data_IF_123458748021
#
_entry.id   IF_123458748021
#
_cell.length_a   1.000
_cell.length_b   1.000
_cell.length_c   1.000
_cell.angle_alpha   90.00
_cell.angle_beta   90.00
_cell.angle_gamma   90.00
#
_symmetry.space_group_name_H-M   'P 1'
#
loop_
_entity.id
_entity.type
_entity.pdbx_description
1 polymer ?
#
# COMPACT_ATOMS: atom_id res chain seq x y z
N UNK A 1 -23.06 21.18 5.95
CA UNK A 1 -21.87 21.79 5.88
C UNK A 1 -20.79 21.59 5.01
N UNK A 2 -20.53 23.39 4.45
CA UNK A 2 -19.98 23.93 3.63
C UNK A 2 -18.07 23.35 3.95
N UNK A 3 -17.76 22.22 2.98
CA UNK A 3 -16.52 21.82 3.15
C UNK A 3 -15.01 22.73 2.79
N UNK A 4 -15.64 24.03 2.58
CA UNK A 4 -14.76 25.41 1.96
C UNK A 4 -14.11 25.64 3.84
N UNK A 5 -15.27 25.93 4.03
CA UNK A 5 -15.17 26.31 5.55
C UNK A 5 -14.15 26.27 6.88
N UNK A 6 -14.03 24.47 6.53
CA UNK A 6 -13.14 23.37 7.14
C UNK A 6 -11.69 23.51 6.58
N UNK A 7 -12.01 24.14 5.19
CA UNK A 7 -10.27 24.60 4.68
C UNK A 7 -9.67 25.45 6.02
N UNK A 8 -10.80 26.13 5.83
CA UNK A 8 -9.73 28.07 7.00
C UNK A 8 -9.71 27.47 8.72
N UNK A 9 -11.02 26.61 8.54
CA UNK A 9 -10.85 26.72 10.31
C UNK A 9 -9.57 25.94 10.85
N UNK A 10 -9.40 24.51 9.91
CA UNK A 10 -8.30 23.92 9.63
C UNK A 10 -6.66 24.30 9.71
N UNK A 11 -6.79 25.31 8.91
CA UNK A 11 -5.59 25.85 8.44
C UNK A 11 -5.48 26.77 10.10
N UNK A 12 -6.48 27.75 10.57
CA UNK A 12 -5.90 28.53 11.74
C UNK A 12 -5.87 27.73 12.77
N UNK A 13 -6.37 26.49 13.11
CA UNK A 13 -6.51 25.57 14.43
C UNK A 13 -4.52 25.01 14.21
N UNK A 14 -4.10 24.78 12.78
CA UNK A 14 -2.56 23.90 12.39
C UNK A 14 -1.47 25.20 13.63
N UNK A 15 -1.55 26.56 12.86
CA UNK A 15 -0.86 27.63 13.27
C UNK A 15 -1.32 28.27 14.71
N UNK A 16 -2.15 27.55 15.84
CA UNK A 16 -1.78 27.66 17.44
C UNK A 16 -1.31 26.48 17.82
N UNK A 17 -0.95 25.29 16.96
CA UNK A 17 -0.01 24.36 17.33
C UNK A 17 1.86 24.54 17.48
N UNK A 18 2.05 24.36 18.79
CA UNK A 18 3.05 24.48 19.01
C UNK A 18 4.05 23.14 19.27
N UNK A 19 5.72 23.03 19.01
CA UNK A 19 6.21 22.02 19.36
C UNK A 19 6.07 21.28 20.96
N UNK A 20 5.58 22.02 21.62
CA UNK A 20 5.58 21.41 23.39
C UNK A 20 4.31 20.95 22.93
N UNK A 21 3.19 20.93 22.53
CA UNK A 21 2.03 20.48 22.45
C UNK A 21 1.68 19.17 21.79
N UNK A 22 3.62 18.76 21.07
CA UNK A 22 3.46 17.03 21.11
C UNK A 22 2.51 16.14 20.16
N UNK A 23 1.70 17.50 19.23
CA UNK A 23 0.45 17.09 18.39
C UNK A 23 1.06 16.74 17.02
N UNK A 24 0.58 15.67 16.18
CA UNK A 24 0.83 15.05 14.77
C UNK A 24 -0.40 14.85 14.11
N UNK A 25 -0.62 16.16 12.84
CA UNK A 25 -1.48 15.76 11.91
C UNK A 25 -1.65 14.57 11.05
N UNK A 26 -2.29 13.59 10.97
CA UNK A 26 -1.89 12.63 10.17
C UNK A 26 -3.40 12.75 9.51
N UNK A 27 -2.93 12.68 7.37
CA UNK A 27 -4.39 12.77 6.86
C UNK A 27 -4.38 11.57 5.63
N UNK A 28 -5.04 10.78 5.67
CA UNK A 28 -5.29 10.08 4.84
C UNK A 28 -6.01 10.36 3.54
N UNK A 29 -5.89 9.62 2.46
CA UNK A 29 -6.93 10.26 1.29
C UNK A 29 -6.59 9.07 0.09
N UNK A 30 -7.41 8.32 -0.46
CA UNK A 30 -7.07 7.34 -1.90
C UNK A 30 -7.97 8.13 -3.36
N UNK A 31 -7.90 9.62 -2.97
CA UNK A 31 -8.72 10.19 -3.97
C UNK A 31 -7.62 11.66 -3.98
N UNK A 32 -6.39 12.07 -3.84
CA UNK A 32 -5.75 13.26 -3.73
C UNK A 32 -5.76 14.18 -4.69
N UNK A 33 -5.88 13.50 -6.09
CA UNK A 33 -6.50 14.12 -6.93
C UNK A 33 -7.21 15.24 -7.49
N UNK A 34 -8.24 14.97 -6.12
CA UNK A 34 -9.55 15.64 -5.89
C UNK A 34 -9.22 17.42 -5.13
N UNK A 35 -7.52 17.27 -4.58
CA UNK A 35 -7.39 18.23 -3.58
C UNK A 35 -6.43 19.08 -4.23
N UNK A 36 -6.51 20.64 -4.45
CA UNK A 36 -5.62 21.54 -4.19
C UNK A 36 -4.12 21.07 -4.40
N UNK A 37 -3.45 20.85 -4.78
CA UNK A 37 -1.93 20.54 -4.52
C UNK A 37 -1.22 21.23 -3.69
N UNK A 38 -1.14 22.72 -4.30
CA UNK A 38 -0.76 23.79 -3.32
C UNK A 38 -0.98 23.94 -1.93
N UNK A 39 -2.40 23.81 -2.13
CA UNK A 39 -3.15 23.59 -0.47
C UNK A 39 -2.76 22.65 0.25
N UNK A 40 -2.55 21.16 -0.35
CA UNK A 40 -2.11 20.52 0.16
C UNK A 40 -0.56 20.05 0.73
N UNK A 41 -0.23 20.56 0.05
CA UNK A 41 1.45 20.52 0.36
C UNK A 41 1.76 21.49 1.53
N UNK A 42 0.88 22.98 1.56
CA UNK A 42 1.33 23.27 2.47
C UNK A 42 0.68 23.42 3.74
N UNK A 43 -0.24 22.54 4.05
CA UNK A 43 -0.79 22.02 5.14
C UNK A 43 0.01 20.29 5.51
N UNK A 44 0.56 19.65 5.01
CA UNK A 44 1.13 17.95 4.90
C UNK A 44 2.82 18.83 4.16
N UNK A 45 3.80 18.56 5.37
CA UNK A 45 4.65 18.65 5.29
C UNK A 45 5.76 17.53 4.83
N UNK A 46 4.62 16.76 5.02
CA UNK A 46 5.48 15.00 4.69
C UNK A 46 3.82 14.33 3.91
N UNK A 47 4.43 14.18 2.46
CA UNK A 47 3.35 12.98 2.06
C UNK A 47 3.87 11.49 1.31
N UNK A 48 2.99 10.64 2.15
CA UNK A 48 3.79 9.25 1.74
C UNK A 48 2.85 8.28 0.87
N UNK A 49 3.24 8.02 -0.81
CA UNK A 49 2.54 7.31 -1.40
C UNK A 49 3.03 6.10 -1.18
N UNK A 50 1.94 5.34 -0.36
CA UNK A 50 1.74 4.08 -0.41
C UNK A 50 0.82 3.05 -1.43
N UNK A 51 2.23 2.04 -1.89
CA UNK A 51 2.33 1.61 -3.64
C UNK A 51 1.55 0.11 -3.03
N UNK A 52 0.99 -0.41 -4.02
CA UNK A 52 0.33 -1.30 -4.02
C UNK A 52 1.82 -2.25 -4.06
N UNK A 53 1.47 -3.86 -3.16
CA UNK A 53 2.19 -4.64 -2.76
C UNK A 53 2.87 -5.18 -4.29
N UNK A 54 4.37 -5.72 -4.32
CA UNK A 54 4.55 -6.23 -5.17
C UNK A 54 4.42 -7.84 -4.94
N UNK A 55 4.68 -9.11 -5.59
CA UNK A 55 4.78 -10.17 -5.33
C UNK A 55 5.20 -10.98 -4.83
N UNK A 56 6.22 -10.49 -4.08
CA UNK A 56 7.27 -10.92 -3.12
C UNK A 56 6.54 -10.36 -1.70
N UNK A 57 5.96 -9.20 -1.71
CA UNK A 57 5.36 -8.46 -0.80
C UNK A 57 3.64 -9.37 -0.12
N UNK A 58 3.41 -9.40 -1.24
CA UNK A 58 2.40 -10.46 -1.50
C UNK A 58 2.20 -11.87 -0.98
N UNK A 59 3.65 -12.31 -1.44
CA UNK A 59 3.76 -13.68 -0.44
C UNK A 59 3.93 -13.44 0.79
N UNK A 60 4.75 -12.78 1.43
CA UNK A 60 5.18 -12.44 3.18
C UNK A 60 3.65 -12.39 3.21
N UNK A 61 2.70 -11.21 2.75
CA UNK A 61 1.05 -10.98 3.60
C UNK A 61 0.83 -12.01 3.66
N UNK A 62 0.35 -13.24 2.79
CA UNK A 62 -0.37 -14.31 2.60
C UNK A 62 0.44 -15.10 3.44
N UNK A 63 1.50 -15.38 3.68
CA UNK A 63 2.35 -16.46 5.15
C UNK A 63 1.80 -15.62 5.85
N UNK A 64 2.23 -14.25 6.30
CA UNK A 64 1.94 -13.84 7.72
C UNK A 64 0.97 -14.16 8.37
N UNK A 65 -0.42 -13.14 7.15
CA UNK A 65 -2.17 -13.42 7.55
C UNK A 65 -2.64 -14.57 7.80
N UNK A 66 -2.25 -15.40 7.47
CA UNK A 66 -2.65 -16.85 7.52
C UNK A 66 -2.54 -17.37 8.65
N UNK A 67 -0.95 -17.70 9.21
CA UNK A 67 -0.07 -17.94 10.41
C UNK A 67 -0.71 -16.70 11.35
N UNK A 68 -1.30 -15.83 11.40
CA UNK A 68 -1.46 -14.74 12.07
C UNK A 68 -3.07 -15.05 12.57
N UNK A 69 -3.49 -15.59 11.83
CA UNK A 69 -4.84 -15.89 11.92
C UNK A 69 -5.37 -18.02 12.60
N UNK A 70 -4.16 -18.15 13.03
CA UNK A 70 -3.87 -19.36 13.73
C UNK A 70 -3.53 -20.61 12.94
N UNK A 71 -3.91 -20.28 11.41
CA UNK A 71 -3.59 -21.52 10.68
C UNK A 71 -1.87 -21.88 10.14
N UNK A 72 -1.79 -22.78 10.18
CA UNK A 72 0.02 -23.25 9.72
C UNK A 72 0.17 -23.13 7.93
N UNK A 73 1.14 -22.76 7.74
CA UNK A 73 1.55 -22.82 6.37
C UNK A 73 1.78 -24.14 6.00
N UNK A 74 1.25 -25.44 5.64
CA UNK A 74 1.44 -26.44 4.87
C UNK A 74 1.69 -26.39 3.31
N UNK A 75 2.45 -27.46 3.07
CA UNK A 75 2.47 -27.87 1.67
C UNK A 75 1.72 -27.68 0.93
N UNK A 76 0.34 -28.19 1.07
CA UNK A 76 -1.23 -27.78 0.18
C UNK A 76 -1.33 -26.59 -0.01
N UNK A 77 -0.66 -25.74 0.91
CA UNK A 77 -1.37 -24.26 0.66
C UNK A 77 0.30 -23.80 -0.52
N UNK A 78 -0.51 -23.72 -1.76
CA UNK A 78 0.43 -22.92 -3.28
C UNK A 78 0.26 -21.31 -2.33
N UNK A 79 1.55 -20.82 -1.70
CA UNK A 79 1.24 -19.06 -1.61
C UNK A 79 1.69 -18.40 -2.75
N UNK A 80 2.57 -18.85 -3.63
CA UNK A 80 3.30 -18.67 -4.83
C UNK A 80 1.93 -18.30 -5.90
N UNK A 81 1.27 -19.31 -5.66
CA UNK A 81 0.33 -19.34 -6.74
C UNK A 81 -0.81 -18.06 -6.09
N UNK A 82 -1.21 -18.00 -4.93
CA UNK A 82 -1.65 -16.85 -4.06
C UNK A 82 -1.08 -15.53 -4.57
N UNK A 83 0.21 -15.32 -4.51
CA UNK A 83 0.87 -14.18 -4.55
C UNK A 83 0.32 -13.41 -6.05
N UNK A 84 0.71 -14.56 -7.29
CA UNK A 84 0.62 -14.50 -8.37
C UNK A 84 -1.13 -14.00 -8.88
N UNK A 85 -2.39 -14.98 -8.46
CA UNK A 85 -3.29 -14.53 -8.28
C UNK A 85 -4.22 -13.14 -7.84
N UNK A 86 -3.34 -12.93 -6.60
CA UNK A 86 -4.00 -11.20 -6.23
C UNK A 86 -3.09 -9.72 -6.64
N UNK A 87 -2.56 -10.59 -7.75
CA UNK A 87 -2.10 -9.05 -8.35
C UNK A 87 -3.37 -8.38 -8.73
N UNK A 88 -3.05 -7.05 -8.46
CA UNK A 88 -3.85 -5.72 -8.33
C UNK A 88 -4.58 -5.97 -7.19
N UNK A 89 -4.58 -6.27 -5.91
CA UNK A 89 -5.34 -6.38 -5.08
C UNK A 89 -4.42 -5.75 -4.01
N UNK A 90 -4.76 -4.66 -2.98
CA UNK A 90 -4.18 -4.37 -2.28
C UNK A 90 -4.01 -5.35 -0.35
N UNK A 91 -3.11 -4.73 0.24
CA UNK A 91 -2.89 -5.39 1.68
C UNK A 91 -4.48 -5.46 2.25
N UNK A 92 -5.38 -4.49 2.29
CA UNK A 92 -6.69 -5.28 2.96
C UNK A 92 -7.35 -5.84 1.89
N UNK A 93 -7.50 -5.77 0.83
CA UNK A 93 -7.96 -7.01 0.41
C UNK A 93 -7.61 -8.47 0.90
N UNK A 94 -6.19 -8.59 0.52
CA UNK A 94 -5.49 -10.04 1.21
C UNK A 94 -6.20 -10.26 2.67
N UNK A 95 -6.15 -9.18 3.37
CA UNK A 95 -6.19 -9.55 4.95
C UNK A 95 -8.05 -9.89 5.02
N UNK A 96 -8.82 -9.28 4.34
CA UNK A 96 -10.31 -9.08 4.02
C UNK A 96 -10.35 -10.60 3.85
N UNK A 97 -10.07 -11.07 2.64
CA UNK A 97 -10.10 -12.90 1.90
C UNK A 97 -9.51 -13.59 2.83
N UNK A 98 -8.87 -13.44 3.98
CA UNK A 98 -7.67 -14.40 4.73
C UNK A 98 -8.61 -14.31 5.76
N UNK A 99 -9.79 -13.28 6.59
CA UNK A 99 -10.44 -13.32 7.21
C UNK A 99 -11.77 -14.09 7.30
N UNK A 100 -11.85 -13.70 5.67
CA UNK A 100 -13.31 -14.07 5.47
C UNK A 100 -13.19 -15.84 5.34
N UNK A 101 -12.10 -16.66 4.53
CA UNK A 101 -11.89 -17.88 5.03
C UNK A 101 -11.24 -18.36 6.27
N UNK A 102 -10.43 -17.90 6.90
CA UNK A 102 -10.26 -18.45 8.06
C UNK A 102 -11.17 -17.89 9.26
N UNK A 103 -12.25 -18.47 9.65
CA UNK A 103 -13.15 -18.30 10.41
C UNK A 103 -13.20 -19.33 11.30
N UNK A 104 -13.48 -19.17 12.71
CA UNK A 104 -13.53 -20.12 13.80
C UNK A 104 -14.14 -21.45 13.45
N UNK A 105 -14.67 -22.20 12.35
CA UNK A 105 -15.65 -23.26 11.92
C UNK A 105 -14.72 -23.65 10.90
N UNK A 106 -13.77 -22.92 10.28
CA UNK A 106 -12.68 -23.29 9.08
C UNK A 106 -11.30 -23.80 10.27
N UNK A 107 -11.21 -22.78 10.95
CA UNK A 107 -9.93 -23.29 11.81
C UNK A 107 -9.86 -24.58 12.70
N UNK A 108 -11.23 -24.83 12.83
CA UNK A 108 -11.49 -26.16 13.69
C UNK A 108 -11.60 -27.34 12.81
N UNK A 109 -11.56 -27.19 11.65
CA UNK A 109 -11.76 -28.51 10.54
C UNK A 109 -10.36 -28.51 9.68
N UNK A 110 -9.26 -27.25 10.07
CA UNK A 110 -8.23 -27.70 9.58
C UNK A 110 -7.01 -28.98 9.88
N UNK A 111 -7.16 -29.83 10.83
CA UNK A 111 -7.12 -30.99 11.12
C UNK A 111 -7.00 -31.82 10.06
N UNK A 112 -8.44 -31.86 9.72
CA UNK A 112 -9.24 -33.46 9.04
C UNK A 112 -9.04 -32.82 7.78
N UNK A 113 -9.18 -31.71 6.90
CA UNK A 113 -9.20 -30.92 5.78
C UNK A 113 -8.57 -29.35 5.84
N UNK A 114 -6.79 -29.52 5.01
CA UNK A 114 -5.84 -29.14 4.78
C UNK A 114 -5.94 -27.57 4.25
N UNK A 115 -5.66 -26.46 4.62
CA UNK A 115 -5.94 -25.54 3.48
C UNK A 115 -5.41 -25.49 2.25
N UNK A 116 -6.70 -25.04 1.65
CA UNK A 116 -6.18 -24.74 0.04
C UNK A 116 -6.17 -23.76 -0.35
N UNK A 117 -5.65 -23.03 -1.83
CA UNK A 117 -5.29 -21.67 -2.29
C UNK A 117 -6.96 -21.55 -2.88
N UNK A 118 -7.58 -22.39 -3.49
CA UNK A 118 -8.56 -22.34 -4.01
C UNK A 118 -9.43 -21.58 -3.23
N UNK A 119 -9.60 -22.02 -1.95
CA UNK A 119 -10.42 -21.36 -1.18
C UNK A 119 -10.46 -19.61 -1.16
N UNK A 120 -9.46 -18.97 -1.15
CA UNK A 120 -9.10 -17.67 -1.12
C UNK A 120 -10.06 -16.84 -2.15
N UNK A 121 -10.12 -18.04 -3.36
CA UNK A 121 -10.16 -17.19 -4.50
C UNK A 121 -11.50 -16.43 -4.78
N UNK A 122 -12.68 -17.51 -4.57
CA UNK A 122 -13.84 -16.55 -4.17
C UNK A 122 -14.49 -15.97 -3.31
N UNK A 123 -13.22 -14.93 -2.64
CA UNK A 123 -13.45 -13.85 -1.74
C UNK A 123 -12.89 -13.05 -2.13
N UNK A 124 -11.47 -13.01 -2.91
CA UNK A 124 -10.78 -12.09 -3.75
C UNK A 124 -11.85 -11.64 -5.04
N UNK A 125 -12.70 -12.24 -5.57
CA UNK A 125 -13.20 -11.96 -6.45
C UNK A 125 -14.62 -11.21 -6.40
N UNK A 126 -14.67 -11.28 -5.08
CA UNK A 126 -15.72 -10.32 -4.85
C UNK A 126 -15.42 -9.04 -4.83
N UNK A 127 -14.04 -8.68 -4.56
CA UNK A 127 -13.58 -7.66 -3.79
C UNK A 127 -13.21 -7.00 -5.16
N UNK A 128 -13.31 -5.70 -5.20
CA UNK A 128 -12.80 -4.40 -6.49
C UNK A 128 -11.13 -4.66 -6.73
N UNK A 129 -10.36 -5.11 -7.46
CA UNK A 129 -8.51 -5.21 -7.29
C UNK A 129 -8.71 -3.20 -7.97
N UNK A 130 -7.28 -2.56 -7.35
CA UNK A 130 -6.87 -1.66 -8.06
C UNK A 130 -6.56 -1.55 -9.21
N UNK A 131 -7.22 -1.07 -9.87
CA UNK A 131 -6.75 -0.76 -11.62
C UNK A 131 -4.91 -0.23 -12.06
N UNK A 132 -4.82 -0.44 -12.85
CA UNK A 132 -3.58 0.54 -13.21
C UNK A 132 -3.98 1.46 -14.13
N UNK A 133 -4.99 1.90 -14.35
CA UNK A 133 -5.39 3.31 -14.60
C UNK A 133 -5.21 4.34 -13.55
N UNK A 134 -5.30 3.60 -12.12
CA UNK A 134 -5.72 4.59 -11.03
C UNK A 134 -4.56 4.39 -10.36
N UNK A 135 -4.02 3.58 -9.79
CA UNK A 135 -2.20 3.60 -10.01
C UNK A 135 -1.66 4.59 -10.83
N UNK A 136 -1.89 4.53 -12.05
CA UNK A 136 -1.15 5.42 -13.05
C UNK A 136 -1.58 7.31 -12.40
N UNK A 137 -2.22 7.45 -12.53
CA UNK A 137 -3.16 9.09 -11.71
C UNK A 137 -2.76 9.04 -10.86
N UNK A 138 -2.26 8.18 -9.55
CA UNK A 138 -1.90 8.50 -7.99
C UNK A 138 -0.48 8.69 -8.04
N UNK A 139 0.39 8.01 -8.82
CA UNK A 139 1.99 8.04 -9.21
C UNK A 139 2.00 9.58 -9.57
N UNK A 140 1.25 9.63 -10.99
CA UNK A 140 1.54 11.17 -11.58
C UNK A 140 0.49 12.09 -10.82
N UNK A 141 -0.03 11.54 -9.74
CA UNK A 141 0.01 12.69 -8.85
C UNK A 141 1.19 13.41 -7.70
N UNK A 142 1.36 12.33 -7.22
CA UNK A 142 2.69 12.13 -6.19
C UNK A 142 3.69 13.03 -6.96
N UNK A 143 3.92 12.72 -7.82
CA UNK A 143 5.44 13.20 -8.56
C UNK A 143 5.32 14.87 -8.85
N UNK A 144 4.02 15.38 -8.74
CA UNK A 144 4.11 16.96 -8.81
C UNK A 144 4.12 17.62 -7.23
N UNK A 145 3.75 16.93 -6.78
CA UNK A 145 4.21 17.06 -5.22
C UNK A 145 5.75 17.65 -5.07
N UNK A 146 6.48 18.93 -4.35
CA UNK A 146 7.51 18.84 -3.59
C UNK A 146 8.70 17.47 -3.42
N UNK A 147 8.18 16.50 -2.36
CA UNK A 147 8.73 15.45 -2.27
C UNK A 147 8.96 14.37 -3.54
N UNK A 148 7.85 13.86 -4.14
CA UNK A 148 7.85 13.38 -5.47
C UNK A 148 8.66 13.41 -6.28
N UNK A 149 8.93 14.75 -7.00
CA UNK A 149 9.75 15.50 -7.52
C UNK A 149 11.41 15.32 -6.88
N UNK A 150 11.51 15.35 -5.90
CA UNK A 150 13.15 14.96 -5.12
C UNK A 150 13.04 13.91 -5.54
N UNK A 151 11.92 12.75 -4.63
CA UNK A 151 12.27 11.26 -5.04
C UNK A 151 12.65 10.90 -6.82
N UNK A 152 12.04 11.32 -7.66
CA UNK A 152 12.37 11.49 -8.66
C UNK A 152 13.43 11.16 -9.36
N UNK A 153 14.39 12.76 -8.79
CA UNK A 153 15.88 12.96 -9.01
C UNK A 153 16.95 11.94 -8.49
N UNK A 154 16.33 11.37 -7.40
CA UNK A 154 17.01 10.92 -6.25
C UNK A 154 17.24 9.81 -7.39
N UNK A 155 16.32 9.09 -7.54
CA UNK A 155 16.35 7.36 -8.21
C UNK A 155 16.86 7.43 -9.41
N UNK A 156 16.86 8.97 -10.27
CA UNK A 156 17.73 8.99 -11.88
C UNK A 156 19.18 9.10 -11.21
N UNK A 157 19.43 9.84 -10.27
CA UNK A 157 21.10 10.15 -10.02
C UNK A 157 21.58 8.90 -9.34
N UNK A 158 20.74 7.83 -8.68
CA UNK A 158 21.03 6.69 -8.23
C UNK A 158 21.13 5.66 -9.70
N UNK A 159 20.29 5.66 -10.29
CA UNK A 159 20.76 5.27 -11.64
C UNK A 159 21.91 5.31 -12.55
N UNK A 160 21.94 6.57 -12.84
CA UNK A 160 22.86 7.44 -13.30
C UNK A 160 24.59 6.69 -12.44
N UNK A 161 24.83 6.52 -11.82
CA UNK A 161 26.01 5.83 -11.16
C UNK A 161 25.86 4.45 -10.91
N UNK A 162 24.88 3.48 -10.83
CA UNK A 162 24.91 2.25 -11.11
C UNK A 162 25.31 2.04 -12.54
N UNK A 163 24.99 2.49 -13.39
CA UNK A 163 25.42 2.44 -14.57
C UNK A 163 26.52 2.75 -15.04
N UNK A 164 27.61 4.13 -14.44
CA UNK A 164 28.39 4.02 -14.41
C UNK A 164 29.54 3.01 -13.96
N UNK A 165 29.31 2.59 -12.52
CA UNK A 165 29.77 1.54 -11.67
C UNK A 165 29.96 0.15 -12.68
N UNK A 166 28.51 -0.11 -13.21
CA UNK A 166 28.62 -1.02 -14.90
C UNK A 166 29.42 -0.98 -15.79
N UNK A 167 29.84 0.35 -16.19
CA UNK A 167 30.64 0.35 -17.72
C UNK A 167 32.23 0.46 -16.75
N UNK A 168 32.60 0.62 -15.66
CA UNK A 168 34.28 0.61 -15.04
C UNK A 168 34.34 -0.80 -14.50
N UNK A 169 33.22 -1.78 -14.26
CA UNK A 169 33.54 -3.05 -14.41
C UNK A 169 33.63 -3.60 -15.38
N UNK A 170 33.01 -3.35 -16.57
CA UNK A 170 33.21 -4.01 -18.02
C UNK A 170 34.64 -3.49 -18.79
N UNK A 171 35.25 -2.47 -18.26
CA UNK A 171 36.77 -1.88 -18.53
C UNK A 171 37.91 -2.40 -18.06
N UNK A 172 37.44 -3.31 -16.67
CA UNK A 172 38.51 -3.78 -15.87
C UNK A 172 38.38 -5.54 -16.45
#
# INVERSE_FOLDING_TARGET
>A
MEPKRIKKDLTRALRLLNPRDRVMLIGTTDRPQLAEIKGLCRMYERILLVPRPDYASRYVLWKHMIEARGAQVTQSLDISALAKVSDGYTTGHIFQATHSVLNERRLLQLSKRPLVASEFLGHLAKLDPVYREEEESLKEWYFKTPLGKKSLKFMKDQEAEEAKLAKEKKRK
#
